data_IF_649780164941
#
_entry.id   IF_649780164941
#
_cell.length_a   1.000
_cell.length_b   1.000
_cell.length_c   1.000
_cell.angle_alpha   90.00
_cell.angle_beta   90.00
_cell.angle_gamma   90.00
#
_symmetry.space_group_name_H-M   'P 1'
#
loop_
_entity.id
_entity.type
_entity.pdbx_description
1 polymer ?
#
# COMPACT_ATOMS: atom_id res chain seq x y z
N UNK A 1 -3.15 -45.31 6.48
CA UNK A 1 -1.64 -44.24 6.54
C UNK A 1 -1.99 -44.48 8.05
N UNK A 2 -0.49 -44.26 8.35
CA UNK A 2 0.06 -43.81 9.83
C UNK A 2 -0.25 -42.12 10.12
N UNK A 3 -0.68 -41.54 11.37
CA UNK A 3 -0.83 -40.21 11.58
C UNK A 3 0.31 -39.21 10.94
N UNK A 4 1.92 -39.64 10.79
CA UNK A 4 2.73 -38.82 10.41
C UNK A 4 2.86 -39.14 8.73
N UNK A 5 2.10 -39.89 7.80
CA UNK A 5 1.95 -40.08 6.78
C UNK A 5 1.18 -38.84 6.15
N UNK A 6 0.05 -39.00 6.84
CA UNK A 6 -1.25 -37.92 6.89
C UNK A 6 -0.65 -36.65 6.90
N UNK A 7 -0.25 -35.97 7.93
CA UNK A 7 0.64 -35.10 8.06
C UNK A 7 1.56 -34.52 6.97
N UNK A 8 2.34 -35.30 6.57
CA UNK A 8 3.41 -35.25 5.37
C UNK A 8 2.32 -35.04 3.79
N UNK A 9 1.37 -36.17 3.93
CA UNK A 9 0.41 -35.72 2.65
C UNK A 9 -0.03 -33.90 2.84
N UNK A 10 -0.87 -33.68 3.58
CA UNK A 10 -1.39 -32.58 4.10
C UNK A 10 -0.10 -31.28 3.39
N UNK A 11 0.47 -31.25 3.91
CA UNK A 11 1.74 -30.33 3.45
C UNK A 11 2.20 -30.17 2.24
N UNK A 12 2.34 -31.57 1.45
CA UNK A 12 2.76 -31.63 0.41
C UNK A 12 1.81 -31.11 -0.35
N UNK A 13 0.22 -31.70 -0.29
CA UNK A 13 -0.73 -31.66 -0.87
C UNK A 13 -1.07 -29.73 -1.02
N UNK A 14 -0.94 -29.12 0.17
CA UNK A 14 -1.21 -27.89 0.00
C UNK A 14 -0.31 -26.75 -0.69
N UNK A 15 1.18 -27.69 -0.64
CA UNK A 15 2.70 -26.59 -1.73
C UNK A 15 1.94 -27.23 -2.59
N UNK A 16 1.44 -28.30 -3.34
CA UNK A 16 1.41 -28.76 -4.76
C UNK A 16 0.05 -28.10 -5.33
N UNK A 17 -1.15 -27.90 -4.75
CA UNK A 17 -2.13 -26.59 -4.81
C UNK A 17 -1.83 -25.51 -5.22
N UNK A 18 -0.88 -24.82 -4.48
CA UNK A 18 -0.16 -23.52 -4.90
C UNK A 18 1.14 -23.50 -5.77
N UNK A 19 1.72 -24.85 -6.18
CA UNK A 19 2.93 -24.78 -7.29
C UNK A 19 4.41 -24.36 -6.49
N UNK A 20 4.48 -24.71 -5.36
CA UNK A 20 5.42 -24.28 -4.06
C UNK A 20 6.82 -25.70 -4.22
N UNK A 21 6.15 -26.65 -4.66
CA UNK A 21 6.92 -27.54 -4.53
C UNK A 21 8.13 -27.74 -4.93
N UNK A 22 9.14 -28.49 -4.64
CA UNK A 22 10.43 -28.75 -5.30
C UNK A 22 10.16 -30.08 -6.42
N UNK A 23 11.15 -30.21 -6.61
CA UNK A 23 10.99 -31.39 -7.74
C UNK A 23 10.77 -32.86 -7.39
N UNK A 24 11.58 -32.63 -5.96
CA UNK A 24 11.91 -34.51 -5.10
C UNK A 24 10.66 -34.20 -4.78
N UNK A 25 9.92 -33.00 -3.73
CA UNK A 25 8.73 -32.93 -2.75
C UNK A 25 7.03 -33.42 -3.75
N UNK A 26 7.57 -32.84 -4.95
CA UNK A 26 6.22 -33.44 -6.10
C UNK A 26 6.46 -34.65 -6.79
N UNK A 27 7.83 -35.22 -7.00
CA UNK A 27 8.06 -36.35 -6.66
C UNK A 27 7.44 -37.59 -6.07
N UNK A 28 7.64 -37.10 -4.41
CA UNK A 28 6.92 -37.88 -3.31
C UNK A 28 5.76 -37.90 -3.12
N UNK A 29 4.89 -36.83 -3.66
CA UNK A 29 3.56 -36.24 -3.19
C UNK A 29 2.88 -36.81 -4.58
N UNK A 30 3.72 -37.38 -6.19
CA UNK A 30 3.03 -37.83 -6.55
C UNK A 30 2.97 -39.85 -6.34
N UNK A 31 3.58 -40.11 -5.57
CA UNK A 31 3.80 -41.47 -5.66
C UNK A 31 2.95 -41.95 -4.39
N UNK A 32 3.00 -40.87 -3.79
CA UNK A 32 1.37 -41.08 -2.05
C UNK A 32 0.35 -40.92 -3.13
N UNK A 33 0.12 -40.00 -4.20
CA UNK A 33 -1.19 -39.59 -4.40
C UNK A 33 -1.54 -41.10 -5.73
N UNK A 34 -0.39 -41.83 -6.10
CA UNK A 34 -0.78 -42.96 -6.60
C UNK A 34 -0.87 -44.24 -5.84
N UNK A 35 -0.42 -44.38 -4.76
CA UNK A 35 -0.59 -45.87 -3.93
C UNK A 35 -2.21 -45.79 -3.57
N UNK A 36 -2.86 -44.36 -3.06
CA UNK A 36 -4.35 -44.43 -2.43
C UNK A 36 -5.02 -43.78 -3.17
N UNK A 37 -6.10 -44.39 -3.55
CA UNK A 37 -7.57 -44.05 -4.52
C UNK A 37 -7.90 -42.85 -3.76
N UNK A 38 -8.21 -42.49 -2.26
CA UNK A 38 -8.73 -41.79 -1.53
C UNK A 38 -7.80 -40.35 -1.64
N UNK A 39 -6.96 -40.44 -1.42
CA UNK A 39 -5.81 -39.35 -1.52
C UNK A 39 -6.18 -38.34 -2.91
N UNK A 40 -6.03 -39.42 -3.96
CA UNK A 40 -6.54 -38.83 -5.78
C UNK A 40 -8.06 -37.73 -5.26
N UNK A 41 -8.99 -38.53 -4.74
CA UNK A 41 -10.48 -38.03 -4.69
C UNK A 41 -10.24 -36.93 -3.45
N UNK A 42 -9.55 -36.57 -2.56
CA UNK A 42 -9.26 -35.65 -1.86
C UNK A 42 -8.51 -34.48 -2.40
N UNK A 43 -7.50 -34.82 -2.82
CA UNK A 43 -6.75 -33.55 -3.79
C UNK A 43 -7.60 -33.58 -4.84
N UNK A 44 -8.65 -34.38 -5.57
CA UNK A 44 -9.18 -33.35 -6.40
C UNK A 44 -10.34 -32.28 -6.19
N UNK A 45 -11.48 -32.67 -4.84
CA UNK A 45 -11.96 -31.71 -4.20
C UNK A 45 -11.32 -30.30 -3.94
N UNK A 46 -10.00 -30.53 -2.83
CA UNK A 46 -9.17 -29.18 -3.15
C UNK A 46 -8.99 -28.49 -4.32
N UNK A 47 -8.79 -29.42 -5.30
CA UNK A 47 -8.32 -28.55 -6.75
C UNK A 47 -9.78 -27.83 -7.19
N UNK A 48 -10.54 -28.75 -7.20
CA UNK A 48 -11.95 -27.88 -7.16
C UNK A 48 -12.20 -26.86 -6.67
N UNK A 49 -11.95 -26.88 -4.86
CA UNK A 49 -12.44 -25.51 -4.43
C UNK A 49 -11.38 -24.60 -4.44
N UNK A 50 -10.40 -24.82 -5.03
CA UNK A 50 -9.13 -23.56 -5.59
C UNK A 50 -9.55 -22.89 -6.68
N UNK A 51 -10.09 -23.90 -7.72
CA UNK A 51 -10.97 -23.26 -8.67
C UNK A 51 -12.10 -22.20 -8.59
N UNK A 52 -12.65 -22.66 -7.79
CA UNK A 52 -14.07 -22.38 -7.35
C UNK A 52 -13.74 -20.76 -6.65
N UNK A 53 -12.54 -20.80 -5.51
CA UNK A 53 -12.60 -19.42 -5.11
C UNK A 53 -11.73 -18.36 -6.01
N UNK A 54 -11.17 -19.06 -6.94
CA UNK A 54 -10.01 -18.12 -7.82
C UNK A 54 -11.36 -17.52 -8.95
N UNK A 55 -11.97 -18.16 -9.11
CA UNK A 55 -13.63 -17.69 -10.10
C UNK A 55 -14.11 -16.72 -9.10
N UNK A 56 -14.23 -16.07 -8.21
CA UNK A 56 -15.08 -16.01 -7.18
C UNK A 56 -14.83 -14.15 -7.83
N UNK A 57 -15.27 -13.52 -8.69
CA UNK A 57 -14.96 -12.07 -8.68
C UNK A 57 -15.38 -11.39 -7.36
N UNK A 58 -14.90 -10.66 -7.15
CA UNK A 58 -15.06 -9.57 -6.19
C UNK A 58 -16.43 -8.61 -7.02
N UNK A 59 -17.06 -8.51 -6.16
CA UNK A 59 -18.32 -7.49 -6.86
C UNK A 59 -17.90 -5.80 -6.84
N UNK A 60 -17.66 -5.24 -8.40
CA UNK A 60 -17.65 -4.16 -8.34
C UNK A 60 -17.53 -3.13 -7.51
N UNK A 61 -17.41 -2.21 -6.91
CA UNK A 61 -18.44 -1.34 -6.35
C UNK A 61 -18.74 -0.22 -7.47
N UNK A 62 -19.75 0.03 -6.61
CA UNK A 62 -20.58 1.02 -7.36
C UNK A 62 -19.79 2.48 -7.76
N UNK A 63 -20.15 2.83 -8.89
CA UNK A 63 -19.80 4.39 -9.22
C UNK A 63 -19.69 5.61 -7.86
N UNK A 64 -20.75 5.51 -7.65
CA UNK A 64 -20.99 6.20 -6.00
C UNK A 64 -19.99 6.23 -5.26
N UNK A 65 -19.10 5.25 -4.72
CA UNK A 65 -18.37 4.71 -3.99
C UNK A 65 -17.28 5.51 -4.68
N UNK A 66 -17.07 5.12 -5.59
CA UNK A 66 -15.65 5.94 -6.44
C UNK A 66 -15.37 6.99 -6.37
N UNK A 67 -17.03 7.94 -6.11
CA UNK A 67 -16.78 9.45 -6.60
C UNK A 67 -16.56 10.01 -5.51
N UNK A 68 -17.31 9.63 -4.09
CA UNK A 68 -17.16 9.29 -2.59
C UNK A 68 -15.67 9.37 -2.69
N UNK A 69 -14.83 8.79 -2.93
CA UNK A 69 -13.65 8.28 -2.44
C UNK A 69 -12.75 9.73 -3.22
N UNK A 70 -12.68 9.54 -4.43
CA UNK A 70 -12.36 10.80 -4.92
C UNK A 70 -12.55 11.94 -4.88
N UNK A 71 -13.62 12.39 -3.74
CA UNK A 71 -14.04 13.51 -3.72
C UNK A 71 -13.28 13.80 -2.29
N UNK A 72 -12.60 13.19 -1.09
CA UNK A 72 -11.95 13.04 -0.43
C UNK A 72 -10.53 13.08 -0.44
N UNK A 73 -9.99 12.54 -1.49
CA UNK A 73 -8.73 12.18 -1.97
C UNK A 73 -8.44 13.69 -2.68
N UNK A 74 -8.92 14.29 -3.82
CA UNK A 74 -8.86 15.69 -3.99
C UNK A 74 -9.29 17.16 -3.22
N UNK A 75 -9.99 16.80 -1.90
CA UNK A 75 -10.04 18.02 -1.24
C UNK A 75 -8.52 17.59 -0.17
N UNK A 76 -7.91 17.01 -0.20
CA UNK A 76 -7.33 16.69 0.88
C UNK A 76 -5.39 17.05 -0.14
N UNK A 77 -5.56 16.74 -1.43
CA UNK A 77 -4.68 17.02 -2.25
C UNK A 77 -4.41 18.84 -2.52
N UNK A 78 -5.85 19.05 -2.22
CA UNK A 78 -5.92 20.71 -2.91
C UNK A 78 -5.71 21.48 -1.79
N UNK A 79 -6.07 21.13 -0.54
CA UNK A 79 -5.72 21.85 0.49
C UNK A 79 -3.52 21.39 0.98
N UNK A 80 -3.20 20.43 0.64
CA UNK A 80 -2.21 20.66 0.78
C UNK A 80 -0.83 21.26 -0.32
N UNK A 81 -1.63 21.30 -1.49
CA UNK A 81 -0.77 21.96 -1.91
C UNK A 81 -0.90 23.36 -1.82
N UNK A 82 -2.08 24.16 -1.55
CA UNK A 82 -2.11 25.15 -1.61
C UNK A 82 -1.19 25.57 0.01
N UNK A 83 -1.52 24.81 0.66
CA UNK A 83 -0.66 25.41 1.83
C UNK A 83 0.91 25.75 1.63
N UNK A 84 0.93 24.84 0.88
CA UNK A 84 2.61 24.46 0.33
C UNK A 84 2.62 25.39 -0.56
N UNK A 85 1.97 26.05 -1.72
CA UNK A 85 1.98 27.38 -2.38
C UNK A 85 2.10 28.77 -1.41
N UNK A 86 0.83 28.61 -0.59
CA UNK A 86 0.78 30.29 0.04
C UNK A 86 2.01 30.33 1.31
N UNK A 87 2.80 28.90 1.81
CA UNK A 87 4.02 28.85 2.78
C UNK A 87 5.10 29.52 1.36
N UNK A 88 5.33 29.18 0.79
CA UNK A 88 6.21 29.73 -0.48
C UNK A 88 6.39 31.12 -0.63
N UNK A 89 4.74 31.83 -0.91
CA UNK A 89 4.91 33.04 -1.44
C UNK A 89 5.11 33.80 -0.10
N UNK A 90 4.52 33.64 1.43
CA UNK A 90 4.83 34.21 3.12
C UNK A 90 5.96 33.78 3.03
N UNK A 91 6.99 33.08 2.43
CA UNK A 91 8.54 33.18 2.69
C UNK A 91 9.17 34.04 1.86
N UNK A 92 8.62 34.36 0.69
CA UNK A 92 9.25 35.47 -0.27
C UNK A 92 9.31 36.13 -0.24
N UNK A 93 7.79 37.07 0.36
CA UNK A 93 6.74 37.97 0.96
C UNK A 93 7.88 38.63 2.01
N UNK A 94 8.07 37.84 3.09
CA UNK A 94 8.21 38.42 4.40
C UNK A 94 9.71 38.53 4.28
N UNK A 95 10.79 37.69 3.36
CA UNK A 95 12.10 37.63 3.17
C UNK A 95 12.47 39.25 2.60
N UNK A 96 11.84 39.29 1.11
CA UNK A 96 11.69 40.64 0.51
C UNK A 96 11.29 42.12 1.13
N UNK A 97 10.02 41.87 1.80
CA UNK A 97 9.56 42.54 2.78
C UNK A 97 10.27 43.30 4.25
N UNK A 98 10.57 42.26 4.69
CA UNK A 98 11.72 42.42 5.61
C UNK A 98 12.80 43.24 5.42
N UNK A 99 13.65 42.88 3.84
CA UNK A 99 14.55 43.52 3.85
C UNK A 99 14.48 44.79 3.48
N UNK A 100 13.54 45.19 2.74
CA UNK A 100 13.32 46.73 2.25
C UNK A 100 12.54 46.76 3.46
N UNK A 101 11.81 46.94 4.78
CA UNK A 101 11.52 47.03 5.62
C UNK A 101 12.63 47.66 6.32
N UNK A 102 13.80 46.95 7.15
CA UNK A 102 14.99 47.43 7.26
C UNK A 102 15.67 48.09 6.63
N UNK A 103 15.84 47.91 5.65
CA UNK A 103 16.67 49.23 4.42
C UNK A 103 16.53 50.43 4.56
N UNK A 104 14.39 50.57 4.51
CA UNK A 104 13.92 51.84 4.73
C UNK A 104 14.42 52.30 6.11
N UNK A 105 14.04 51.62 7.30
CA UNK A 105 14.38 51.87 8.61
C UNK A 105 15.45 52.57 8.79
N UNK A 106 16.63 52.11 8.58
CA UNK A 106 18.46 52.36 9.12
C UNK A 106 18.51 53.27 7.66
N UNK A 107 18.06 53.61 6.61
CA UNK A 107 18.39 55.23 6.03
C UNK A 107 17.47 56.25 6.41
N UNK A 108 16.66 55.83 7.02
CA UNK A 108 15.50 57.26 7.77
C UNK A 108 16.26 57.60 8.83
N UNK A 109 17.11 59.11 8.50
CA UNK A 109 17.51 59.72 9.82
C UNK A 109 16.92 59.54 10.96
N UNK A 110 16.00 59.88 10.98
CA UNK A 110 14.94 60.26 11.93
C UNK A 110 14.86 58.79 12.76
N UNK A 111 14.71 57.64 12.12
CA UNK A 111 14.45 56.42 12.60
C UNK A 111 15.75 55.60 12.98
N UNK A 112 16.54 56.23 12.64
CA UNK A 112 18.05 54.85 12.52
C UNK A 112 18.71 55.43 13.85
N UNK A 113 18.49 56.62 14.35
CA UNK A 113 18.63 56.95 15.96
C UNK A 113 18.25 56.21 17.19
N UNK A 114 17.05 56.03 16.82
CA UNK A 114 16.52 55.01 17.90
C UNK A 114 16.54 53.93 17.69
N UNK A 115 16.71 53.07 16.70
CA UNK A 115 16.86 52.06 16.37
C UNK A 115 18.78 51.77 16.69
N UNK A 116 20.02 52.70 16.72
CA UNK A 116 21.11 52.77 17.40
C UNK A 116 21.50 52.93 18.67
N UNK A 117 20.37 53.25 19.40
CA UNK A 117 20.34 53.48 20.63
C UNK A 117 19.78 52.92 21.79
N UNK A 118 18.85 52.42 21.20
CA UNK A 118 18.17 51.31 21.91
C UNK A 118 18.66 49.97 21.63
#
# INVERSE_FOLDING_TARGET
MSATAREKFERLMMGALDGELSPEEQKEFNRMLTAEKGLQEEFSKYKKLKQVTKEMKLASPPAEVWDNYWLGVYNRFERGIGWLIFSIGMVILMTYGGFKAVTAVINDPGLAFIVKVG
#
